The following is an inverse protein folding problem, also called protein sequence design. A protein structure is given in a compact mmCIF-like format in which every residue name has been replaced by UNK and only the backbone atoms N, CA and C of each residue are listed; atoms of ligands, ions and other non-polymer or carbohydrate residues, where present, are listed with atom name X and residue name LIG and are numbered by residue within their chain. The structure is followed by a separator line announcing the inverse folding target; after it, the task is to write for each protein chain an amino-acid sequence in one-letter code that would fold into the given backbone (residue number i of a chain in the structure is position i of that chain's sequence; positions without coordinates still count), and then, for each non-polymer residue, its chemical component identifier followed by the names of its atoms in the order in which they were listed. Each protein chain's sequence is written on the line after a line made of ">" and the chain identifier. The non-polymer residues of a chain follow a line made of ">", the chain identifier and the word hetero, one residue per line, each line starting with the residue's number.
data_IF_411334966475
#
_entry.id   IF_411334966475
#
_cell.length_a   1.000
_cell.length_b   1.000
_cell.length_c   1.000
_cell.angle_alpha   90.00
_cell.angle_beta   90.00
_cell.angle_gamma   90.00
#
_symmetry.space_group_name_H-M   'P 1'
#
loop_
_entity.id
_entity.type
_entity.pdbx_description
1 polymer ?
#
# COMPACT_ATOMS: atom_id res chain seq x y z
N UNK A 1 -10.63 3.98 3.67
CA UNK A 1 -9.12 5.07 3.24
C UNK A 1 -8.78 4.76 4.17
N UNK A 2 -9.06 6.46 5.48
CA UNK A 2 -8.40 6.61 6.43
C UNK A 2 -6.75 5.97 6.55
N UNK A 3 -6.77 4.56 7.05
CA UNK A 3 -6.45 3.70 7.44
C UNK A 3 -4.77 3.61 6.54
N UNK A 4 -5.60 3.03 5.30
CA UNK A 4 -4.00 2.95 4.23
C UNK A 4 -3.77 4.27 4.25
N UNK A 5 -4.17 5.31 3.66
CA UNK A 5 -3.68 6.91 3.47
C UNK A 5 -2.79 7.10 4.96
N UNK A 6 -2.53 6.64 6.40
CA UNK A 6 -2.02 6.93 7.10
C UNK A 6 -0.88 5.57 7.20
N UNK A 7 -1.18 4.64 6.76
CA UNK A 7 -0.15 3.67 6.42
C UNK A 7 1.26 4.44 5.38
N UNK A 8 0.30 4.79 3.89
CA UNK A 8 1.50 5.03 3.43
C UNK A 8 2.61 6.88 3.59
N UNK A 9 1.07 7.44 4.41
CA UNK A 9 1.98 8.66 4.57
C UNK A 9 3.42 8.30 5.71
N UNK A 10 2.79 7.29 6.67
CA UNK A 10 3.80 6.97 7.75
C UNK A 10 5.12 6.18 7.02
N UNK A 11 5.47 5.22 6.32
CA UNK A 11 5.81 5.12 5.23
C UNK A 11 6.83 5.57 4.87
N UNK A 12 6.25 7.08 4.03
CA UNK A 12 6.46 7.99 3.36
C UNK A 12 7.72 8.87 4.38
N UNK A 13 7.30 9.38 5.52
CA UNK A 13 7.85 9.96 6.26
C UNK A 13 8.90 9.34 7.03
N UNK A 14 9.05 8.10 7.30
CA UNK A 14 9.99 6.49 7.47
C UNK A 14 10.99 6.91 6.32
N UNK A 15 10.81 6.88 5.52
CA UNK A 15 11.80 6.87 4.25
C UNK A 15 12.37 8.15 4.62
N UNK A 16 11.64 9.26 4.33
CA UNK A 16 12.54 10.77 3.95
C UNK A 16 13.10 10.92 5.21
N UNK A 17 12.98 10.50 6.36
CA UNK A 17 13.94 10.45 7.37
C UNK A 17 15.11 9.86 7.63
N UNK A 18 15.57 8.45 6.98
CA UNK A 18 16.15 7.58 6.51
C UNK A 18 17.71 7.92 5.75
N UNK A 19 16.78 8.80 4.65
CA UNK A 19 17.19 9.11 3.21
C UNK A 19 17.88 10.77 3.43
N UNK A 20 19.93 10.69 3.19
CA UNK A 20 19.91 12.18 2.79
C UNK A 20 19.40 13.00 1.97
N UNK A 21 18.77 12.57 0.77
CA UNK A 21 18.40 13.07 0.01
C UNK A 21 16.72 13.69 -0.10
N UNK A 22 16.19 12.67 1.18
CA UNK A 22 14.52 13.80 1.44
C UNK A 22 13.46 13.18 0.36
N UNK A 23 13.61 12.56 -0.29
CA UNK A 23 12.43 12.18 -1.33
C UNK A 23 12.40 10.89 -1.48
N UNK A 24 11.34 10.17 -1.00
CA UNK A 24 10.22 8.74 -1.42
C UNK A 24 9.67 8.71 -2.02
N UNK A 25 9.83 7.52 -3.20
CA UNK A 25 9.39 7.44 -4.85
C UNK A 25 8.40 6.22 -4.23
N UNK A 26 7.79 5.85 -5.36
CA UNK A 26 7.62 4.82 -5.66
C UNK A 26 7.63 3.18 -5.16
N UNK A 27 9.05 3.34 -5.89
CA UNK A 27 9.52 2.30 -5.56
C UNK A 27 10.46 1.95 -4.32
N UNK A 28 10.81 3.04 -4.10
CA UNK A 28 10.86 2.78 -2.24
C UNK A 28 9.35 2.14 -1.42
N UNK A 29 8.50 2.70 -1.48
CA UNK A 29 7.14 2.86 -0.39
C UNK A 29 6.87 1.28 -1.15
N UNK A 30 6.15 0.38 -2.36
CA UNK A 30 6.23 -0.42 -2.42
C UNK A 30 6.76 -1.80 -1.44
N UNK A 31 8.35 -1.77 -1.89
CA UNK A 31 8.50 -3.32 -1.00
C UNK A 31 8.44 -2.94 0.39
N UNK A 32 8.32 -2.00 0.92
CA UNK A 32 7.96 -1.23 2.32
C UNK A 32 6.84 -1.88 2.81
N UNK A 33 5.53 -1.24 1.87
CA UNK A 33 4.34 -1.79 1.84
C UNK A 33 4.11 -2.96 2.07
N UNK A 34 4.81 -3.91 0.82
CA UNK A 34 4.57 -5.77 0.75
C UNK A 34 5.12 -5.94 2.03
N UNK A 35 6.09 -5.44 2.42
CA UNK A 35 6.53 -5.96 4.11
C UNK A 35 5.90 -5.95 4.93
N UNK A 36 5.38 -4.80 5.30
CA UNK A 36 3.82 -4.28 6.20
C UNK A 36 3.09 -4.55 6.33
N UNK A 37 2.02 -5.37 4.95
CA UNK A 37 1.25 -6.15 4.72
C UNK A 37 1.44 -7.31 5.01
N UNK A 38 2.38 -8.05 4.98
CA UNK A 38 2.83 -9.07 5.33
C UNK A 38 3.21 -9.28 7.02
N UNK A 39 3.57 -8.34 7.67
CA UNK A 39 3.86 -8.60 8.77
C UNK A 39 2.88 -7.88 9.55
N UNK A 40 2.09 -7.50 9.46
CA UNK A 40 0.75 -6.86 9.90
C UNK A 40 -0.32 -7.95 9.65
N UNK A 41 -0.32 -9.07 8.72
CA UNK A 41 -1.65 -9.75 7.65
C UNK A 41 -2.88 -9.44 8.63
N UNK A 42 -3.62 -8.26 7.58
CA UNK A 42 -4.62 -7.83 8.14
C UNK A 42 -6.25 -8.55 7.87
N UNK A 43 -6.92 -8.94 8.40
CA UNK A 43 -7.79 -9.50 8.28
C UNK A 43 -8.77 -9.24 7.12
N UNK A 44 -8.96 -10.21 6.62
CA UNK A 44 -10.43 -10.16 5.13
C UNK A 44 -9.55 -8.83 4.24
N UNK A 45 -8.33 -9.03 3.95
CA UNK A 45 -7.28 -7.92 3.41
C UNK A 45 -8.09 -8.08 1.94
N UNK A 46 -8.25 -9.20 1.41
CA UNK A 46 -8.62 -8.89 -0.10
C UNK A 46 -10.38 -8.63 -0.14
N UNK A 47 -11.55 -8.87 0.71
CA UNK A 47 -12.69 -8.46 1.07
C UNK A 47 -12.62 -7.15 1.28
N UNK A 48 -11.80 -6.09 2.19
CA UNK A 48 -11.71 -4.79 2.15
C UNK A 48 -11.19 -4.31 0.99
N UNK A 49 -10.35 -4.70 0.08
CA UNK A 49 -9.82 -3.72 -0.95
C UNK A 49 -10.77 -4.11 -2.17
N UNK A 50 -12.06 -5.35 -2.00
CA UNK A 50 -12.82 -5.09 -2.87
C UNK A 50 -14.24 -4.23 -3.01
N UNK A 51 -14.15 -4.16 -1.49
CA UNK A 51 -15.24 -3.03 -0.61
C UNK A 51 -14.99 -1.73 -1.33
N UNK A 52 -13.91 -1.80 -0.54
CA UNK A 52 -13.05 -0.05 -0.81
C UNK A 52 -13.13 0.28 -2.92
N UNK A 53 -12.79 -0.86 -3.23
CA UNK A 53 -12.44 -0.61 -4.56
C UNK A 53 -14.47 -0.58 -5.40
N UNK A 54 -14.78 -0.99 -4.93
CA UNK A 54 -16.02 -1.38 -5.53
C UNK A 54 -17.23 0.37 -5.14
N UNK A 55 -17.01 0.47 -3.64
CA UNK A 55 -18.00 1.51 -3.21
C UNK A 55 -17.09 2.78 -3.48
N UNK A 56 -16.28 3.12 -3.05
CA UNK A 56 -15.56 4.00 -2.80
C UNK A 56 -14.28 5.08 -4.10
N UNK A 57 -14.17 4.08 -4.71
CA UNK A 57 -12.77 4.27 -5.84
C UNK A 57 -13.45 5.39 -6.81
N UNK A 58 -14.27 6.02 -7.12
CA UNK A 58 -15.28 6.99 -7.65
C UNK A 58 -15.02 7.89 -6.69
N UNK A 59 -14.68 8.00 -5.68
CA UNK A 59 -14.56 9.71 -4.49
C UNK A 59 -13.19 9.64 -3.73
N UNK A 60 -11.84 8.56 -4.76
CA UNK A 60 -10.54 8.39 -4.59
C UNK A 60 -10.38 10.14 -5.88
N UNK A 61 -9.73 10.90 -5.15
CA UNK A 61 -8.67 11.82 -6.43
C UNK A 61 -7.21 12.18 -5.16
N UNK A 62 -6.42 12.73 -6.37
CA UNK A 62 -4.62 13.19 -5.45
C UNK A 62 -4.62 11.92 -4.76
N UNK A 63 -3.95 12.48 -3.48
CA UNK A 63 -3.19 11.52 -2.65
C UNK A 63 -3.69 10.88 -2.35
N UNK A 64 -4.88 10.28 -1.85
CA UNK A 64 -5.92 9.12 -1.70
C UNK A 64 -5.87 8.07 -2.50
N UNK A 65 -5.92 8.47 -4.06
CA UNK A 65 -5.79 7.61 -5.46
C UNK A 65 -4.05 7.11 -5.59
N UNK A 66 -3.66 8.21 -4.92
CA UNK A 66 -1.98 7.35 -5.28
C UNK A 66 -1.96 6.35 -4.12
N UNK A 67 -1.87 6.70 -2.61
CA UNK A 67 -1.93 5.74 -1.46
C UNK A 67 -2.79 4.25 -2.12
N UNK A 68 -4.02 4.43 -2.71
CA UNK A 68 -4.87 3.27 -3.16
C UNK A 68 -4.03 2.48 -4.00
N UNK A 69 -3.63 3.30 -5.16
CA UNK A 69 -2.56 2.19 -6.24
C UNK A 69 -1.70 1.64 -5.63
N UNK A 70 -0.53 2.44 -4.67
CA UNK A 70 0.73 1.50 -4.20
C UNK A 70 -0.05 0.68 -3.59
N UNK A 71 -1.39 0.70 -2.87
CA UNK A 71 -1.72 -0.07 -1.86
C UNK A 71 -2.11 -1.32 -2.87
N UNK A 72 -2.75 -1.05 -3.65
CA UNK A 72 -3.33 -2.46 -4.72
C UNK A 72 -2.26 -3.36 -5.26
N UNK A 73 -0.86 -2.47 -5.68
CA UNK A 73 -0.14 -3.28 -6.40
C UNK A 73 0.73 -3.85 -5.51
N UNK A 74 0.91 -3.66 -4.15
CA UNK A 74 1.69 -4.70 -3.29
C UNK A 74 0.78 -5.34 -2.94
N UNK A 75 -0.80 -5.57 -2.88
CA UNK A 75 -1.36 -6.66 -2.54
C UNK A 75 -1.21 -7.52 -4.09
N UNK A 76 -1.34 -7.12 -5.15
CA UNK A 76 -0.98 -7.89 -6.51
C UNK A 76 0.13 -8.06 -6.26
N UNK A 77 1.34 -7.87 -6.16
CA UNK A 77 2.47 -8.16 -5.84
C UNK A 77 2.15 -9.19 -4.80
N UNK A 78 2.22 -9.17 -3.68
CA UNK A 78 1.95 -10.75 -2.47
C UNK A 78 1.34 -11.71 -3.37
N UNK A 79 0.14 -11.13 -4.33
CA UNK A 79 -0.41 -12.57 -4.96
C UNK A 79 0.69 -13.53 -5.97
N UNK A 80 1.29 -12.93 -6.51
CA UNK A 80 2.68 -13.53 -7.17
C UNK A 80 3.22 -14.29 -6.78
N UNK A 81 3.70 -13.80 -5.34
CA UNK A 81 4.85 -14.63 -4.64
C UNK A 81 4.21 -15.87 -3.82
N UNK A 82 2.88 -16.08 -3.79
CA UNK A 82 2.19 -17.27 -3.31
C UNK A 82 2.03 -17.95 -4.51
N UNK A 83 1.75 -17.64 -5.32
CA UNK A 83 1.34 -18.57 -6.76
C UNK A 83 3.05 -19.06 -7.54
N UNK A 84 4.09 -18.25 -6.84
CA UNK A 84 5.19 -18.99 -7.53
C UNK A 84 5.89 -20.04 -6.55
N UNK A 85 5.40 -20.49 -5.20
CA UNK A 85 5.95 -21.17 -4.15
C UNK A 85 4.85 -22.64 -4.46
N UNK A 86 4.11 -22.72 -5.03
CA UNK A 86 3.21 -24.29 -5.56
C UNK A 86 3.50 -24.35 -6.76
#
# INVERSE_FOLDING_TARGET
>A
MACVSRCCETIQNLIVISQPRGVANADDIIPILVYVLIQANPPALLSNMQYITGFHADRMEGEEAYCWTLFTSAIEFMKTLLHKHF
#
